data_IF_889139350753
#
_entry.id   IF_889139350753
#
_cell.length_a   1.000
_cell.length_b   1.000
_cell.length_c   1.000
_cell.angle_alpha   90.00
_cell.angle_beta   90.00
_cell.angle_gamma   90.00
#
_symmetry.space_group_name_H-M   'P 1'
#
loop_
_entity.id
_entity.type
_entity.pdbx_description
1 polymer ?
#
# COMPACT_ATOMS: atom_id res chain seq x y z
N UNK A 1 -5.49 11.19 2.64
CA UNK A 1 -4.42 10.31 1.91
C UNK A 1 -5.55 9.29 3.19
N UNK A 2 -5.70 9.43 4.34
CA UNK A 2 -6.48 7.96 4.68
C UNK A 2 -8.20 7.78 4.64
N UNK A 3 -8.96 8.63 4.66
CA UNK A 3 -10.17 8.58 3.90
C UNK A 3 -10.52 7.53 2.25
N UNK A 4 -9.51 8.22 1.32
CA UNK A 4 -9.32 7.43 0.21
C UNK A 4 -8.67 5.77 0.17
N UNK A 5 -7.70 5.77 0.89
CA UNK A 5 -7.12 4.42 1.18
C UNK A 5 -8.23 3.54 2.09
N UNK A 6 -9.04 3.74 2.79
CA UNK A 6 -10.12 2.82 3.57
C UNK A 6 -11.14 2.58 2.56
N UNK A 7 -11.27 3.43 1.76
CA UNK A 7 -12.36 3.41 0.70
C UNK A 7 -12.15 2.29 -0.58
N UNK A 8 -10.81 2.22 -0.80
CA UNK A 8 -10.13 1.10 -1.65
C UNK A 8 -10.84 -0.59 -1.47
N UNK A 9 -11.56 -1.05 -2.18
CA UNK A 9 -11.22 -2.78 -2.30
C UNK A 9 -10.60 -3.31 -1.51
N UNK A 10 -10.86 -4.23 -0.92
CA UNK A 10 -9.46 -5.42 -0.33
C UNK A 10 -8.61 -5.41 -1.51
N UNK A 11 -8.93 -6.23 -2.55
CA UNK A 11 -8.29 -6.20 -3.99
C UNK A 11 -7.18 -5.27 -4.68
N UNK A 12 -7.32 -4.21 -3.91
CA UNK A 12 -6.82 -3.14 -4.76
C UNK A 12 -5.24 -3.24 -3.77
N UNK A 13 -4.57 -2.94 -4.33
CA UNK A 13 -3.29 -3.14 -3.71
C UNK A 13 -2.24 -1.37 -3.42
N UNK A 14 -2.24 -1.16 -2.90
CA UNK A 14 -1.42 0.04 -2.65
C UNK A 14 0.20 0.17 -2.25
N UNK A 15 0.71 0.83 -3.44
CA UNK A 15 2.25 1.06 -3.68
C UNK A 15 2.24 2.44 -2.95
N UNK A 16 4.13 2.27 -2.19
CA UNK A 16 4.42 3.10 -1.79
C UNK A 16 5.78 3.31 -1.36
N UNK A 17 6.44 4.03 -2.20
CA UNK A 17 7.86 3.69 -1.99
C UNK A 17 8.48 3.87 -1.10
N UNK A 18 8.25 4.70 0.14
CA UNK A 18 9.00 5.18 1.02
C UNK A 18 8.87 4.30 2.19
N UNK A 19 9.40 4.11 3.16
CA UNK A 19 9.36 3.67 4.22
C UNK A 19 8.40 3.78 5.28
N UNK A 20 8.53 5.17 5.60
CA UNK A 20 8.18 6.31 6.32
C UNK A 20 6.38 5.80 5.57
N UNK A 21 5.70 5.91 4.22
CA UNK A 21 5.00 6.49 3.99
C UNK A 21 3.88 4.94 4.20
N UNK A 22 4.56 3.86 3.81
CA UNK A 22 4.38 2.63 4.20
C UNK A 22 3.82 2.70 6.06
N UNK A 23 4.64 2.88 6.71
CA UNK A 23 3.94 3.03 7.85
C UNK A 23 2.70 3.81 8.61
N UNK A 24 2.95 4.88 7.68
CA UNK A 24 1.60 5.62 7.99
C UNK A 24 0.34 5.18 7.46
N UNK A 25 0.34 4.58 6.35
CA UNK A 25 -0.83 3.72 5.81
C UNK A 25 -0.99 2.82 6.56
N UNK A 26 -0.26 2.13 7.17
CA UNK A 26 0.09 0.50 7.69
C UNK A 26 -0.94 1.37 9.51
N UNK A 27 -0.65 2.19 9.74
CA UNK A 27 -0.64 2.12 11.33
C UNK A 27 -2.33 3.69 11.38
N UNK A 28 -2.34 4.49 9.87
CA UNK A 28 -2.95 5.24 9.96
C UNK A 28 -5.09 4.17 9.51
N UNK A 29 -4.25 3.49 8.68
CA UNK A 29 -5.83 2.88 8.31
C UNK A 29 -6.02 1.29 8.43
N UNK A 30 -4.97 0.65 9.11
CA UNK A 30 -4.49 -0.84 8.94
C UNK A 30 -4.60 -1.68 7.31
N UNK A 31 -4.10 -1.11 6.72
CA UNK A 31 -3.91 -1.33 5.38
C UNK A 31 -1.99 -1.62 5.35
N UNK A 32 -2.17 -3.07 4.64
CA UNK A 32 -0.85 -2.95 4.36
C UNK A 32 -0.42 -2.16 2.66
N UNK A 33 0.19 -1.19 2.82
CA UNK A 33 0.99 -0.94 1.88
C UNK A 33 2.39 -1.70 0.98
N UNK A 34 2.74 -1.96 -0.11
CA UNK A 34 3.98 -2.57 -0.68
C UNK A 34 4.45 -1.41 -1.05
N UNK A 35 5.95 -1.79 -1.02
CA UNK A 35 7.01 -1.16 -2.12
C UNK A 35 6.70 -1.59 -3.16
N UNK A 36 7.09 -0.45 -4.29
CA UNK A 36 6.82 -0.68 -5.69
C UNK A 36 7.32 -1.61 -6.55
N UNK A 37 8.60 -2.05 -5.55
CA UNK A 37 9.68 -3.19 -6.44
C UNK A 37 8.92 -4.41 -6.11
N UNK A 38 8.13 -4.72 -4.70
CA UNK A 38 7.82 -5.92 -4.43
C UNK A 38 6.43 -6.04 -5.52
N UNK A 39 5.65 -4.88 -5.82
CA UNK A 39 4.63 -5.29 -6.89
C UNK A 39 5.34 -5.47 -8.10
N UNK A 40 6.03 -4.62 -8.90
CA UNK A 40 6.23 -5.08 -9.87
C UNK A 40 6.98 -6.57 -9.65
N UNK A 41 8.00 -7.45 -8.89
CA UNK A 41 8.49 -8.34 -8.81
C UNK A 41 7.46 -9.17 -8.62
N UNK A 42 6.32 -9.27 -8.11
CA UNK A 42 4.82 -10.57 -7.89
C UNK A 42 4.11 -10.33 -9.10
N UNK A 43 4.42 -9.40 -9.96
CA UNK A 43 4.02 -9.12 -11.17
C UNK A 43 4.63 -9.96 -12.39
N UNK A 44 5.59 -9.53 -12.32
CA UNK A 44 6.73 -10.40 -13.23
C UNK A 44 7.18 -11.92 -13.41
N UNK A 45 7.05 -12.67 -12.01
CA UNK A 45 7.48 -14.05 -11.71
C UNK A 45 6.58 -14.47 -11.83
#
# INVERSE_FOLDING_TARGET
LFPAVRKQPAEVIIAAPGTSCRHQIKDGTGRQALHTIEVLYNALA
#
